data_IF_115408525696
#
_entry.id   IF_115408525696
#
_cell.length_a   1.000
_cell.length_b   1.000
_cell.length_c   1.000
_cell.angle_alpha   90.00
_cell.angle_beta   90.00
_cell.angle_gamma   90.00
#
_symmetry.space_group_name_H-M   'P 1'
#
loop_
_entity.id
_entity.type
_entity.pdbx_description
1 polymer ?
#
# COMPACT_ATOMS: atom_id res chain seq x y z
N UNK A 1 -0.33 -23.01 -12.15
CA UNK A 1 0.00 -22.15 -12.89
C UNK A 1 0.05 -21.26 -12.09
N UNK A 2 0.87 -20.27 -11.50
CA UNK A 2 0.97 -19.22 -10.91
C UNK A 2 0.04 -17.99 -11.51
N UNK A 3 -1.22 -17.63 -10.80
CA UNK A 3 -1.84 -16.95 -11.62
C UNK A 3 -1.07 -15.40 -12.17
N UNK A 4 -1.24 -14.73 -13.23
CA UNK A 4 -0.58 -13.64 -13.48
C UNK A 4 -0.74 -12.42 -12.21
N UNK A 5 0.37 -11.58 -12.41
CA UNK A 5 0.18 -10.43 -11.34
C UNK A 5 -0.68 -9.46 -12.03
N UNK A 6 -1.85 -9.13 -11.02
CA UNK A 6 -2.72 -8.02 -11.04
C UNK A 6 -2.62 -7.31 -12.39
N UNK A 7 -1.18 -6.12 -11.78
CA UNK A 7 -0.89 -4.98 -12.47
C UNK A 7 0.07 -5.23 -14.01
N UNK A 8 0.39 -6.47 -14.21
CA UNK A 8 0.87 -7.01 -15.28
C UNK A 8 -0.01 -6.34 -16.63
N UNK A 9 0.32 -6.03 -17.73
CA UNK A 9 -0.21 -5.05 -18.80
C UNK A 9 -1.12 -3.72 -18.56
N UNK A 10 -1.20 -3.35 -17.29
CA UNK A 10 -1.91 -1.99 -17.14
C UNK A 10 -0.77 -0.94 -16.23
N UNK A 11 0.45 -1.32 -16.33
CA UNK A 11 1.62 -0.63 -15.52
C UNK A 11 1.84 0.93 -15.97
N UNK A 12 1.78 0.86 -17.62
CA UNK A 12 2.22 2.48 -17.93
C UNK A 12 0.43 2.83 -18.11
N UNK A 13 -0.42 2.44 -17.56
CA UNK A 13 -1.81 3.20 -17.92
C UNK A 13 -1.58 3.77 -16.40
N UNK A 14 -1.08 2.72 -15.16
CA UNK A 14 -0.97 3.46 -14.09
C UNK A 14 -0.36 4.43 -13.46
N UNK A 15 0.86 4.47 -14.36
CA UNK A 15 1.81 5.55 -14.14
C UNK A 15 0.98 7.06 -14.44
N UNK A 16 0.39 6.84 -15.85
CA UNK A 16 0.28 8.22 -16.35
C UNK A 16 -0.63 8.81 -15.84
N UNK A 17 -1.55 8.03 -14.65
CA UNK A 17 -2.52 8.45 -14.40
C UNK A 17 -2.65 8.69 -13.08
N UNK A 18 -1.66 8.26 -12.14
CA UNK A 18 -1.15 7.88 -10.94
C UNK A 18 0.03 9.23 -10.23
N UNK A 19 0.80 8.87 -10.87
CA UNK A 19 1.99 8.98 -10.60
C UNK A 19 2.02 11.18 -10.90
N UNK A 20 1.17 11.53 -11.96
CA UNK A 20 0.92 12.67 -12.27
C UNK A 20 -0.02 13.84 -11.68
N UNK A 21 -0.74 13.01 -11.12
CA UNK A 21 -1.98 13.55 -9.98
C UNK A 21 -2.03 13.70 -9.16
N UNK A 22 -2.72 15.11 -8.43
CA UNK A 22 -2.05 15.75 -6.63
C UNK A 22 -2.60 14.65 -6.13
N UNK A 23 -3.30 13.92 -6.67
CA UNK A 23 -3.61 12.65 -5.16
C UNK A 23 -2.62 11.85 -4.67
N UNK A 24 -0.89 12.20 -5.11
CA UNK A 24 -0.44 11.42 -4.71
C UNK A 24 0.68 12.69 -3.43
N UNK A 25 0.06 14.11 -3.23
CA UNK A 25 0.84 14.77 -2.65
C UNK A 25 0.88 14.62 -1.12
N UNK A 26 -0.92 14.43 -0.42
CA UNK A 26 -1.05 14.17 0.43
C UNK A 26 -0.52 12.88 1.34
N UNK A 27 -0.72 11.92 0.71
CA UNK A 27 -0.29 10.41 0.72
C UNK A 27 1.95 10.70 0.84
N UNK A 28 2.26 11.27 0.29
CA UNK A 28 3.82 11.70 0.23
C UNK A 28 4.36 12.68 1.14
N UNK A 29 3.41 13.49 1.38
CA UNK A 29 3.49 14.31 2.56
C UNK A 29 3.62 13.58 3.97
N UNK A 30 2.22 12.59 4.45
CA UNK A 30 2.16 11.86 5.90
C UNK A 30 3.31 10.76 5.52
N UNK A 31 3.58 9.91 4.48
CA UNK A 31 4.79 9.17 4.43
C UNK A 31 6.19 9.88 5.10
N UNK A 32 6.40 10.62 4.42
CA UNK A 32 7.83 11.52 5.20
C UNK A 32 7.90 11.87 6.33
N UNK A 33 6.69 12.19 6.95
CA UNK A 33 6.50 12.97 8.11
C UNK A 33 6.64 11.59 9.18
N UNK A 34 6.12 10.60 8.76
CA UNK A 34 5.79 9.39 9.57
C UNK A 34 7.40 8.68 9.81
N UNK A 35 7.70 8.39 8.68
CA UNK A 35 9.35 7.68 8.48
C UNK A 35 9.85 8.51 8.83
N UNK A 36 10.54 9.77 8.60
CA UNK A 36 11.40 10.47 9.16
C UNK A 36 12.32 10.63 7.40
N UNK A 37 13.44 10.98 8.01
CA UNK A 37 14.81 10.94 7.08
C UNK A 37 15.52 9.90 7.16
N UNK A 38 16.73 9.68 6.64
CA UNK A 38 17.43 8.18 6.80
C UNK A 38 19.00 8.75 7.59
N UNK A 39 19.83 8.24 7.68
CA UNK A 39 20.27 7.15 7.02
C UNK A 39 19.82 5.38 7.20
N UNK A 40 19.81 4.42 6.19
CA UNK A 40 19.76 3.58 6.92
C UNK A 40 19.11 2.56 5.72
N UNK A 41 18.54 1.15 5.65
CA UNK A 41 18.04 0.62 4.46
C UNK A 41 16.91 0.51 4.98
N UNK A 42 15.97 0.71 4.08
CA UNK A 42 14.36 0.81 4.21
C UNK A 42 14.09 0.17 2.89
N UNK A 43 12.80 -0.60 3.34
CA UNK A 43 12.02 -2.01 2.24
C UNK A 43 10.91 -1.28 2.05
N UNK A 44 10.74 -0.85 0.80
CA UNK A 44 9.24 -0.51 0.07
C UNK A 44 8.61 -1.97 -0.53
N UNK A 45 7.31 -2.33 0.55
CA UNK A 45 6.51 -3.35 -0.27
C UNK A 45 5.74 -3.06 -1.15
N UNK A 46 5.32 -3.47 -1.83
CA UNK A 46 4.43 -3.21 -3.36
C UNK A 46 4.79 -1.66 -3.67
N UNK A 47 6.09 -1.76 -4.53
CA UNK A 47 6.57 -0.32 -4.45
C UNK A 47 6.07 -0.13 -6.04
N UNK A 48 5.65 -1.03 -6.78
CA UNK A 48 4.93 -0.54 -8.09
C UNK A 48 6.13 0.19 -8.72
N UNK A 49 5.31 1.36 -9.45
CA UNK A 49 6.31 1.87 -10.25
C UNK A 49 7.81 2.74 -9.83
N UNK A 50 7.52 2.57 -8.21
CA UNK A 50 8.88 3.46 -7.52
C UNK A 50 8.62 4.41 -7.57
N UNK A 51 7.30 5.44 -7.53
CA UNK A 51 7.29 6.77 -7.38
C UNK A 51 7.62 7.05 -6.24
N UNK A 52 6.80 6.54 -4.84
CA UNK A 52 7.44 6.88 -3.61
C UNK A 52 9.00 6.16 -3.00
N UNK A 53 9.41 4.70 -3.40
CA UNK A 53 10.75 4.50 -3.45
C UNK A 53 11.58 5.51 -3.81
N UNK A 54 11.43 6.17 -4.98
CA UNK A 54 12.20 7.55 -5.64
C UNK A 54 12.64 8.60 -4.30
N UNK A 55 10.89 8.78 -4.04
CA UNK A 55 11.09 10.06 -2.87
C UNK A 55 11.81 9.68 -1.63
N UNK A 56 11.55 8.58 -1.09
CA UNK A 56 12.44 8.18 -0.08
C UNK A 56 13.84 7.82 -0.17
N UNK A 57 13.90 7.68 -1.03
CA UNK A 57 15.70 7.64 -1.74
C UNK A 57 16.10 9.19 -1.93
N UNK A 58 15.53 9.63 -2.43
CA UNK A 58 16.02 11.74 -2.01
C UNK A 58 16.04 11.97 -0.62
N UNK A 59 15.12 11.30 0.27
CA UNK A 59 15.73 11.35 1.97
C UNK A 59 16.40 10.48 2.56
N UNK A 60 17.05 10.76 1.66
CA UNK A 60 18.59 9.80 2.30
C UNK A 60 18.68 8.51 2.71
N UNK A 61 17.52 7.31 2.76
CA UNK A 61 17.24 6.41 2.82
C UNK A 61 17.55 5.16 1.88
N UNK A 62 18.54 4.09 1.73
CA UNK A 62 18.94 3.17 1.14
C UNK A 62 17.63 2.50 0.96
N UNK A 63 17.06 2.54 -0.77
CA UNK A 63 15.84 1.65 -0.62
C UNK A 63 16.18 0.53 -1.30
N UNK A 64 15.35 -0.47 -0.85
CA UNK A 64 14.93 -1.68 -1.63
C UNK A 64 13.27 -2.06 -2.13
N UNK A 65 13.09 -2.12 -3.18
CA UNK A 65 11.54 -1.69 -3.53
C UNK A 65 11.33 -3.65 -4.07
N UNK A 66 10.32 -4.29 -3.58
CA UNK A 66 9.68 -5.71 -3.56
C UNK A 66 8.17 -5.12 -4.60
N UNK A 67 8.06 -6.25 -5.41
CA UNK A 67 6.62 -5.90 -6.14
C UNK A 67 6.37 -7.10 -7.07
N UNK A 68 5.22 -7.66 -7.01
CA UNK A 68 4.80 -9.04 -7.47
C UNK A 68 5.20 -8.91 -9.03
N UNK A 69 5.17 -7.57 -9.82
CA UNK A 69 4.39 -7.25 -11.16
C UNK A 69 5.77 -6.52 -11.63
N UNK A 70 6.21 -7.78 -12.66
CA UNK A 70 7.56 -7.10 -13.80
C UNK A 70 7.22 -6.01 -14.30
N UNK A 71 5.82 -5.98 -14.94
CA UNK A 71 5.51 -5.05 -15.90
C UNK A 71 6.24 -3.20 -14.79
N UNK A 72 5.51 -3.67 -13.74
CA UNK A 72 5.70 -2.55 -12.67
C UNK A 72 7.07 -2.52 -12.11
N UNK A 73 7.86 -3.43 -12.13
CA UNK A 73 8.85 -3.18 -12.24
C UNK A 73 10.09 -2.69 -12.97
N UNK A 74 9.63 -3.09 -14.23
CA UNK A 74 9.98 -2.23 -15.43
C UNK A 74 10.48 -0.71 -15.48
N UNK A 75 9.08 -0.19 -14.95
CA UNK A 75 9.13 1.14 -14.61
C UNK A 75 10.03 1.66 -13.82
N UNK A 76 9.75 1.08 -13.08
CA UNK A 76 10.76 1.01 -11.18
C UNK A 76 12.74 1.13 -11.65
N UNK A 77 12.70 0.46 -12.84
CA UNK A 77 14.04 0.16 -12.74
C UNK A 77 14.72 1.63 -13.80
N UNK A 78 13.74 1.76 -14.77
CA UNK A 78 13.98 3.02 -15.17
C UNK A 78 14.33 4.36 -14.62
N UNK A 79 13.76 4.23 -13.40
CA UNK A 79 14.49 5.26 -12.61
C UNK A 79 15.57 4.69 -11.68
N UNK A 80 16.18 3.80 -12.14
CA UNK A 80 17.57 3.43 -11.57
C UNK A 80 17.38 2.92 -10.31
N UNK A 81 16.37 2.89 -9.50
CA UNK A 81 15.82 2.02 -8.38
C UNK A 81 16.71 0.39 -7.94
N UNK A 82 16.67 0.18 -7.07
CA UNK A 82 17.23 -1.29 -6.87
C UNK A 82 15.90 -1.92 -6.16
N UNK A 83 15.37 -2.48 -6.99
CA UNK A 83 14.16 -3.67 -6.94
C UNK A 83 14.00 -4.89 -7.42
N UNK A 84 13.15 -6.11 -6.24
CA UNK A 84 13.34 -7.44 -6.97
C UNK A 84 11.78 -7.64 -6.87
N UNK A 85 11.77 -8.49 -8.04
CA UNK A 85 10.48 -9.62 -7.98
C UNK A 85 10.41 -10.03 -7.08
N UNK A 86 8.88 -9.87 -6.34
CA UNK A 86 8.74 -11.25 -4.69
C UNK A 86 7.37 -10.83 -4.59
N UNK A 87 6.79 -11.80 -3.74
CA UNK A 87 5.56 -11.59 -3.07
C UNK A 87 5.69 -11.35 -2.10
N UNK A 88 5.01 -10.24 -1.50
CA UNK A 88 5.14 -9.37 0.46
C UNK A 88 5.06 -10.82 0.98
N UNK A 89 3.76 -11.96 0.85
CA UNK A 89 3.94 -13.22 1.70
C UNK A 89 5.47 -13.64 1.83
N UNK A 90 6.21 -13.71 1.08
CA UNK A 90 7.27 -14.67 0.88
C UNK A 90 8.90 -13.57 0.82
N UNK A 91 9.24 -12.42 1.58
CA UNK A 91 10.22 -11.80 1.09
C UNK A 91 11.87 -13.08 1.20
N UNK A 92 12.68 -12.02 -0.05
CA UNK A 92 13.69 -13.36 -0.01
C UNK A 92 14.77 -12.37 0.46
N UNK A 93 14.45 -12.00 1.89
CA UNK A 93 15.24 -11.45 2.62
C UNK A 93 15.78 -11.94 4.31
N UNK A 94 16.72 -11.86 4.54
CA UNK A 94 16.90 -12.72 5.89
C UNK A 94 16.03 -11.89 6.92
N UNK A 95 16.11 -12.06 8.28
CA UNK A 95 15.68 -11.71 9.57
C UNK A 95 16.18 -10.16 9.57
N UNK A 96 15.98 -9.52 10.02
CA UNK A 96 16.69 -8.29 10.38
C UNK A 96 17.51 -7.28 9.39
N UNK A 97 17.17 -7.57 8.57
CA UNK A 97 17.87 -6.81 7.31
C UNK A 97 17.24 -5.34 6.98
N UNK A 98 16.71 -4.66 7.37
CA UNK A 98 16.31 -3.61 7.63
C UNK A 98 16.05 -2.46 8.76
N UNK A 99 16.31 -1.55 8.38
CA UNK A 99 16.30 -0.50 9.27
C UNK A 99 14.63 0.16 9.86
N UNK A 100 13.87 0.27 8.23
CA UNK A 100 12.71 0.59 8.26
C UNK A 100 11.52 0.02 7.25
N UNK A 101 10.48 -0.36 7.39
CA UNK A 101 9.75 -0.77 5.96
C UNK A 101 8.81 0.28 5.66
N UNK A 102 7.79 0.77 4.19
CA UNK A 102 6.97 1.38 4.30
C UNK A 102 6.16 0.27 3.62
N UNK A 103 4.77 0.29 3.26
CA UNK A 103 3.94 0.12 2.38
C UNK A 103 3.18 0.87 2.04
N UNK A 104 2.25 1.36 0.65
CA UNK A 104 1.43 2.22 0.19
C UNK A 104 0.30 1.44 -0.65
N UNK A 105 -1.01 1.71 -0.08
CA UNK A 105 -2.19 1.33 -1.19
C UNK A 105 -2.08 -0.28 -1.24
N UNK A 106 -1.23 -1.08 -0.53
CA UNK A 106 -1.39 -2.44 -1.09
C UNK A 106 -2.00 -3.72 0.00
N UNK A 107 -2.93 -2.77 0.98
CA UNK A 107 -4.08 -3.99 1.93
C UNK A 107 -5.06 -4.17 0.52
N UNK A 108 -5.50 -3.66 -0.25
CA UNK A 108 -6.57 -4.11 -1.56
C UNK A 108 -5.88 -4.87 -2.56
N UNK A 109 -4.68 -5.01 -2.80
CA UNK A 109 -3.84 -5.64 -3.91
C UNK A 109 -3.01 -6.94 -3.57
N UNK A 110 -3.29 -7.27 -2.48
CA UNK A 110 -2.57 -8.76 -1.57
C UNK A 110 -3.64 -9.29 -1.02
N UNK A 111 -4.37 -11.17 -1.41
CA UNK A 111 -4.69 -11.63 -0.62
C UNK A 111 -4.68 -11.95 0.42
N UNK A 112 -3.01 -12.45 0.69
CA UNK A 112 -3.22 -12.65 2.09
C UNK A 112 -2.25 -11.45 2.84
N UNK A 113 -2.93 -10.10 3.35
CA UNK A 113 -2.16 -8.98 3.80
C UNK A 113 -1.69 -9.13 5.11
N UNK A 114 -2.03 -10.47 6.00
CA UNK A 114 -1.97 -10.44 7.04
C UNK A 114 -0.22 -11.15 6.76
N UNK A 115 0.03 -11.91 6.20
CA UNK A 115 1.19 -13.29 5.98
C UNK A 115 1.96 -11.92 5.66
N UNK A 116 1.62 -10.73 4.59
CA UNK A 116 2.95 -9.59 4.37
C UNK A 116 3.03 -9.03 5.42
N UNK A 117 2.24 -8.61 6.30
CA UNK A 117 2.82 -7.67 7.62
C UNK A 117 3.92 -8.75 8.34
N UNK A 118 3.31 -10.27 8.90
CA UNK A 118 3.94 -10.98 9.14
C UNK A 118 6.02 -10.92 8.53
N UNK A 119 6.01 -10.48 7.53
CA UNK A 119 7.20 -11.17 6.85
C UNK A 119 7.95 -10.10 6.83
N UNK A 120 7.25 -8.47 6.90
CA UNK A 120 7.46 -7.28 7.29
C UNK A 120 8.37 -6.94 8.59
N UNK A 121 7.58 -7.96 9.89
CA UNK A 121 8.03 -8.01 11.28
C UNK A 121 9.20 -8.75 11.15
N UNK A 122 9.11 -10.14 10.13
CA UNK A 122 10.73 -10.67 10.02
C UNK A 122 11.59 -9.87 9.79
N UNK A 123 11.37 -9.52 8.68
CA UNK A 123 12.77 -8.55 8.15
C UNK A 123 13.25 -7.50 8.35
N UNK A 124 12.41 -7.06 9.43
CA UNK A 124 12.38 -5.86 10.14
C UNK A 124 13.91 -5.83 11.47
N UNK A 125 14.82 -5.18 11.79
CA UNK A 125 15.32 -5.03 13.08
C UNK A 125 14.36 -4.92 14.24
N UNK A 126 14.84 -5.50 15.35
CA UNK A 126 13.69 -4.63 16.54
C UNK A 126 13.70 -2.92 17.21
N UNK A 127 12.58 -2.91 17.16
CA UNK A 127 12.20 -1.27 17.25
C UNK A 127 12.49 -0.75 16.04
N UNK A 128 12.47 -1.54 14.62
CA UNK A 128 12.68 -0.76 13.28
C UNK A 128 10.90 -0.08 12.86
N UNK A 129 10.62 0.90 12.37
CA UNK A 129 9.39 1.42 11.87
C UNK A 129 8.90 0.84 11.10
N UNK A 130 7.74 0.60 11.32
CA UNK A 130 6.95 0.13 9.41
C UNK A 130 5.82 1.03 9.62
N UNK A 131 5.89 2.35 8.48
CA UNK A 131 5.15 2.93 7.72
C UNK A 131 3.76 2.03 6.73
N UNK A 132 2.68 2.38 7.06
CA UNK A 132 1.57 2.05 6.25
C UNK A 132 1.06 3.01 5.74
N UNK A 133 0.16 3.14 4.50
CA UNK A 133 -0.78 3.98 4.14
C UNK A 133 -1.10 3.53 3.16
N UNK A 134 -2.85 3.91 3.52
CA UNK A 134 -4.23 3.08 2.36
C UNK A 134 -5.03 3.75 2.14
N UNK A 135 -6.14 2.88 2.01
CA UNK A 135 -7.32 3.37 1.27
C UNK A 135 -7.84 2.68 2.89
N UNK A 136 -9.07 3.69 3.34
CA UNK A 136 -9.70 3.55 4.56
C UNK A 136 -10.80 2.57 4.45
N UNK A 137 -10.76 1.24 4.82
CA UNK A 137 -11.79 0.37 4.97
C UNK A 137 -13.12 0.41 5.32
N UNK A 138 -13.32 1.87 5.82
CA UNK A 138 -14.74 1.69 6.31
C UNK A 138 -15.65 2.99 5.06
N UNK A 139 -14.66 3.72 4.54
CA UNK A 139 -14.98 4.67 3.33
C UNK A 139 -14.83 4.30 2.23
N UNK A 140 -13.85 3.29 1.90
CA UNK A 140 -13.27 3.25 0.09
C UNK A 140 -13.31 1.67 0.06
N UNK A 141 -14.20 1.19 -0.39
CA UNK A 141 -14.15 -0.17 -1.03
C UNK A 141 -15.62 -0.77 -2.23
N UNK A 142 -15.73 -2.04 -1.69
CA UNK A 142 -16.75 -2.26 -2.86
C UNK A 142 -18.55 -1.86 -2.57
N UNK A 143 -18.48 -1.36 -0.97
CA UNK A 143 -19.62 -1.29 -0.28
C UNK A 143 -19.56 0.32 -0.43
N UNK A 144 -19.05 1.24 -1.08
CA UNK A 144 -18.70 2.84 -0.73
C UNK A 144 -18.93 3.12 -2.42
N UNK A 145 -20.07 4.02 -2.35
CA UNK A 145 -19.71 4.83 -4.41
C UNK A 145 -19.83 5.75 -3.83
N UNK A 146 -19.14 6.36 -3.98
CA UNK A 146 -18.86 8.35 -4.04
C UNK A 146 -19.71 9.50 -5.45
N UNK A 147 -20.31 9.50 -4.90
CA UNK A 147 -21.33 10.59 -6.07
C UNK A 147 -20.50 11.35 -6.60
N UNK A 148 -19.54 11.88 -6.32
CA UNK A 148 -18.61 13.12 -6.36
C UNK A 148 -17.54 12.82 -5.59
N UNK A 149 -16.27 13.68 -6.43
CA UNK A 149 -15.12 13.98 -5.58
C UNK A 149 -15.29 14.33 -4.26
N UNK A 150 -16.22 15.32 -4.13
CA UNK A 150 -16.62 15.99 -3.10
C UNK A 150 -17.60 15.48 -2.16
N UNK A 151 -18.49 14.41 -2.73
CA UNK A 151 -20.04 13.98 -1.98
C UNK A 151 -19.29 13.31 -1.09
N UNK A 152 -20.51 13.06 -0.06
CA UNK A 152 -20.44 12.23 0.75
C UNK A 152 -20.22 11.01 0.26
N UNK A 153 -19.71 9.61 0.58
CA UNK A 153 -20.02 8.32 0.63
C UNK A 153 -21.27 7.59 0.85
N UNK A 154 -21.98 6.67 -0.24
CA UNK A 154 -23.21 6.50 -0.01
C UNK A 154 -22.52 4.88 0.46
N UNK A 155 -22.79 4.67 1.51
CA UNK A 155 -22.79 3.10 1.96
C UNK A 155 -24.09 2.22 1.49
N UNK A 156 -23.12 0.98 1.00
CA UNK A 156 -24.34 -0.33 0.57
C UNK A 156 -24.07 -1.12 1.45
N UNK A 157 -24.93 -2.29 2.01
CA UNK A 157 -24.52 -3.46 2.21
C UNK A 157 -23.06 -4.12 1.83
N UNK A 158 -22.29 -4.77 2.48
CA UNK A 158 -21.13 -5.74 2.30
C UNK A 158 -19.23 -5.36 2.68
N UNK A 159 -19.87 -4.25 3.56
CA UNK A 159 -18.74 -4.38 4.63
C UNK A 159 -17.87 -5.09 5.23
N UNK A 160 -18.60 -6.06 5.46
CA UNK A 160 -17.99 -7.73 6.21
C UNK A 160 -17.52 -8.81 4.83
N UNK A 161 -17.56 -8.02 3.90
CA UNK A 161 -17.21 -9.54 2.67
C UNK A 161 -15.67 -9.12 2.58
N UNK A 162 -15.10 -10.43 2.49
CA UNK A 162 -13.64 -10.51 2.62
C UNK A 162 -12.88 -10.72 1.32
N UNK A 163 -13.78 -11.05 0.19
CA UNK A 163 -13.54 -11.29 -0.65
C UNK A 163 -12.71 -10.65 -1.90
N UNK A 164 -12.51 -10.80 -3.24
CA UNK A 164 -11.96 -10.46 -4.05
C UNK A 164 -13.18 -9.58 -5.40
N UNK A 165 -13.17 -8.42 -5.57
CA UNK A 165 -14.34 -7.67 -6.10
C UNK A 165 -13.58 -6.99 -7.49
N UNK A 166 -14.24 -7.07 -8.76
CA UNK A 166 -14.11 -6.47 -9.51
C UNK A 166 -15.21 -5.20 -10.27
N UNK A 167 -16.44 -5.65 -9.57
CA UNK A 167 -17.51 -4.74 -9.65
C UNK A 167 -18.04 -4.39 -8.23
N UNK A 168 -18.75 -3.37 -8.67
CA UNK A 168 -19.88 -3.11 -7.11
C UNK A 168 -20.35 -1.77 -7.00
N UNK A 169 -20.95 -0.80 -6.27
CA UNK A 169 -21.48 0.47 -6.16
C UNK A 169 -19.95 1.63 -6.03
N UNK A 170 -19.07 1.08 -5.53
CA UNK A 170 -17.70 1.58 -5.39
C UNK A 170 -16.79 1.47 -6.56
N UNK A 171 -17.02 0.98 -7.60
CA UNK A 171 -16.11 0.36 -8.62
C UNK A 171 -16.53 1.53 -9.80
N UNK A 172 -15.80 2.45 -9.98
CA UNK A 172 -15.86 3.11 -11.18
C UNK A 172 -15.33 1.97 -12.82
N UNK A 173 -16.75 1.68 -13.75
CA UNK A 173 -16.60 1.19 -14.71
C UNK A 173 -14.68 1.54 -15.90
N UNK A 174 -14.33 2.87 -15.36
CA UNK A 174 -12.92 3.17 -16.14
C UNK A 174 -12.17 2.95 -15.12
N UNK A 175 -12.29 2.92 -13.90
CA UNK A 175 -11.14 3.16 -12.67
C UNK A 175 -9.86 1.74 -12.91
N UNK A 176 -9.29 2.37 -11.83
CA UNK A 176 -8.15 1.12 -11.71
C UNK A 176 -8.83 -0.14 -11.18
N UNK A 177 -9.77 -0.17 -10.22
CA UNK A 177 -10.37 -1.58 -9.63
C UNK A 177 -10.77 -2.42 -10.76
N UNK A 178 -11.52 -1.91 -11.66
CA UNK A 178 -12.45 -2.44 -12.84
C UNK A 178 -11.36 -3.01 -13.96
N UNK A 179 -10.18 -2.96 -13.44
CA UNK A 179 -8.88 -3.24 -14.73
C UNK A 179 -8.51 -4.28 -13.56
N UNK A 180 -7.52 -4.54 -12.37
CA UNK A 180 -6.76 -5.12 -11.36
C UNK A 180 -7.64 -5.73 -10.79
N UNK A 181 -8.78 -5.66 -10.15
CA UNK A 181 -10.20 -5.81 -8.93
C UNK A 181 -9.21 -5.01 -7.52
N UNK A 182 -9.64 -5.44 -6.64
CA UNK A 182 -9.38 -5.54 -5.02
C UNK A 182 -9.73 -6.25 -4.20
N UNK A 183 -9.65 -6.63 -3.04
CA UNK A 183 -9.82 -7.24 -2.01
C UNK A 183 -10.20 -6.13 -0.72
N UNK A 184 -11.40 -6.28 -0.40
CA UNK A 184 -11.83 -5.50 0.90
C UNK A 184 -11.50 -6.62 2.13
N UNK A 185 -10.84 -5.50 3.23
CA UNK A 185 -10.97 -6.25 4.79
C UNK A 185 -11.35 -5.15 5.79
N UNK A 186 -12.52 -5.58 6.44
CA UNK A 186 -12.40 -4.22 7.57
C UNK A 186 -11.43 -4.40 8.20
N UNK A 187 -12.12 -2.72 9.12
CA UNK A 187 -10.75 -2.14 10.01
C UNK A 187 -10.70 -2.71 10.86
N UNK A 188 -11.21 -3.73 11.48
CA UNK A 188 -10.81 -4.40 12.31
C UNK A 188 -10.15 -5.56 12.32
N UNK A 189 -9.90 -6.52 10.90
CA UNK A 189 -9.44 -7.38 10.09
C UNK A 189 -8.00 -6.93 9.51
N UNK A 190 -7.83 -5.80 8.87
CA UNK A 190 -6.91 -4.99 8.62
C UNK A 190 -6.28 -4.88 9.99
N UNK A 191 -6.38 -3.99 11.16
CA UNK A 191 -5.54 -3.90 12.68
C UNK A 191 -5.14 -4.93 12.59
N UNK A 192 -5.57 -6.15 12.96
CA UNK A 192 -5.81 -7.51 13.72
C UNK A 192 -4.35 -7.74 12.50
N UNK A 193 -4.23 -7.72 11.71
CA UNK A 193 -3.08 -7.99 11.04
C UNK A 193 -1.55 -7.60 11.18
N UNK A 194 -1.44 -6.15 12.11
CA UNK A 194 0.03 -5.69 12.87
C UNK A 194 -0.56 -6.53 14.34
N UNK A 195 -1.27 -6.24 14.87
CA UNK A 195 -1.29 -6.83 16.08
C UNK A 195 -0.88 -8.25 16.32
N UNK A 196 -1.18 -9.06 15.16
CA UNK A 196 -1.06 -10.65 15.07
C UNK A 196 0.61 -10.95 14.57
N UNK A 197 1.12 -10.04 14.30
CA UNK A 197 2.55 -9.81 13.60
C UNK A 197 3.41 -9.38 14.77
N UNK A 198 2.88 -8.86 16.27
CA UNK A 198 3.59 -8.82 16.97
C UNK A 198 3.72 -7.06 16.93
N UNK A 199 3.46 -5.73 15.83
CA UNK A 199 3.98 -4.69 15.86
C UNK A 199 2.81 -3.81 16.66
N UNK A 200 3.66 -2.67 17.97
CA UNK A 200 3.12 -2.18 18.53
C UNK A 200 3.06 -0.83 17.80
N UNK A 201 1.51 -0.45 17.36
CA UNK A 201 1.28 0.78 17.05
C UNK A 201 1.42 2.27 17.78
N UNK A 202 2.15 2.94 17.28
CA UNK A 202 2.58 3.96 17.98
C UNK A 202 1.68 5.38 17.62
N UNK A 203 1.67 5.64 16.44
CA UNK A 203 0.46 6.53 15.85
C UNK A 203 0.00 5.90 14.47
N UNK A 204 -1.68 6.31 14.58
CA UNK A 204 -2.74 5.94 13.77
C UNK A 204 -3.24 6.97 12.99
N UNK A 205 -3.71 7.51 11.86
CA UNK A 205 -4.30 9.01 11.55
C UNK A 205 -5.32 8.86 10.35
N UNK A 206 -6.08 9.06 10.30
CA UNK A 206 -6.99 9.50 9.43
C UNK A 206 -6.64 10.64 8.25
N UNK A 207 -6.99 10.95 6.69
CA UNK A 207 -6.45 11.83 5.81
C UNK A 207 -7.31 13.03 6.24
N UNK A 208 -7.09 14.01 6.88
CA UNK A 208 -7.08 15.62 6.86
C UNK A 208 -7.94 16.36 5.48
N UNK A 209 -8.95 17.24 5.81
CA UNK A 209 -9.00 18.26 3.97
C UNK A 209 -10.48 17.82 3.47
N UNK A 210 -11.11 16.64 3.81
CA UNK A 210 -11.88 16.16 2.75
C UNK A 210 -13.10 15.86 4.48
N UNK A 211 -14.95 15.87 3.66
CA UNK A 211 -15.70 15.59 5.01
C UNK A 211 -16.09 14.28 4.69
N UNK A 212 -14.70 13.37 4.51
CA UNK A 212 -14.94 12.29 5.03
C UNK A 212 -13.43 11.33 4.85
N UNK A 213 -13.15 10.83 5.17
CA UNK A 213 -11.72 9.81 5.30
C UNK A 213 -11.70 9.06 4.19
N UNK A 214 -10.68 9.04 3.45
CA UNK A 214 -10.89 7.62 2.00
C UNK A 214 -9.12 7.54 2.29
N UNK A 215 -8.13 7.74 3.28
CA UNK A 215 -6.89 7.02 3.63
C UNK A 215 -6.92 7.14 5.14
N UNK A 216 -6.14 5.90 5.54
CA UNK A 216 -5.40 5.98 6.83
C UNK A 216 -4.20 5.71 6.62
N UNK A 217 -3.64 6.23 7.79
CA UNK A 217 -2.01 5.83 8.07
C UNK A 217 -1.83 5.34 9.27
N UNK A 218 -0.59 4.93 9.35
CA UNK A 218 0.07 3.76 10.87
C UNK A 218 1.51 4.15 10.52
N UNK A 219 2.16 4.18 12.03
CA UNK A 219 3.27 3.74 12.44
C UNK A 219 3.53 3.05 13.44
N UNK A 220 3.86 1.61 12.95
CA UNK A 220 4.33 1.06 14.17
C UNK A 220 5.62 0.46 14.24
N UNK A 221 6.45 -0.16 15.37
CA UNK A 221 7.48 -0.75 15.93
C UNK A 221 7.41 -2.33 15.81
N UNK A 222 8.19 -2.50 15.20
CA UNK A 222 8.60 -4.42 15.17
C UNK A 222 9.40 -4.40 16.62
#
# INVERSE_FOLDING_TARGET
MTERPRYDGVADWYERVFTTSSLADAPRETMLRLLGDGPGKLLDVGCGTGFFTSVMARHGWTVTGVDVSEDMLQLARKRRLDVVQADGTALPFNADSFEAAVSMWTHTDIDDFGATVREVARVLRSGGPFVYIGAHPCFVGPHSEFASAEGAPILHPGYWQTERYIDGPGISPNGLRAKVGATHMPLGVFLQSFFAAGFRVEHFEESEGRDYQYMIALRCLA
#
